data_IF_162379028838
#
_entry.id   IF_162379028838
#
_cell.length_a   1.000
_cell.length_b   1.000
_cell.length_c   1.000
_cell.angle_alpha   90.00
_cell.angle_beta   90.00
_cell.angle_gamma   90.00
#
_symmetry.space_group_name_H-M   'P 1'
#
loop_
_entity.id
_entity.type
_entity.pdbx_description
1 polymer ?
#
# COMPACT_ATOMS: atom_id res chain seq x y z
N UNK A 1 8.62 -8.91 -1.21
CA UNK A 1 8.88 -7.97 -2.14
C UNK A 1 9.35 -6.63 -1.43
N UNK A 2 10.07 -5.59 -2.31
CA UNK A 2 11.23 -4.69 -1.94
C UNK A 2 10.29 -3.70 -2.52
N UNK A 3 10.21 -2.39 -1.74
CA UNK A 3 9.52 -1.32 -2.20
C UNK A 3 10.30 -0.21 -2.12
N UNK A 4 9.77 1.19 -2.62
CA UNK A 4 10.29 2.28 -2.35
C UNK A 4 9.32 3.11 -1.90
N UNK A 5 9.34 4.05 -0.74
CA UNK A 5 8.37 5.09 -0.76
C UNK A 5 8.03 6.50 -1.04
N UNK A 6 7.48 6.89 -2.04
CA UNK A 6 7.39 8.16 -2.30
C UNK A 6 7.19 9.11 -0.89
N UNK A 7 8.34 10.33 -1.64
CA UNK A 7 8.24 11.49 -0.19
C UNK A 7 6.74 11.43 0.24
N UNK A 8 5.75 11.69 -0.45
CA UNK A 8 4.31 11.53 0.10
C UNK A 8 4.06 10.45 0.77
N UNK A 9 4.18 9.65 -0.02
CA UNK A 9 3.79 8.22 0.88
C UNK A 9 4.63 8.23 2.36
N UNK A 10 6.18 8.63 2.73
CA UNK A 10 6.56 8.33 3.73
C UNK A 10 6.25 9.47 4.79
N UNK A 11 6.00 10.38 4.49
CA UNK A 11 5.27 11.74 5.51
C UNK A 11 3.96 11.04 5.93
N UNK A 12 2.93 10.57 5.15
CA UNK A 12 1.32 9.86 5.10
C UNK A 12 1.69 8.66 6.24
N UNK A 13 2.64 7.83 5.80
CA UNK A 13 3.15 6.46 6.49
C UNK A 13 3.30 6.38 7.84
N UNK A 14 4.32 7.72 8.21
CA UNK A 14 5.03 7.82 9.69
C UNK A 14 3.97 9.02 10.62
N UNK A 15 3.33 9.58 9.53
CA UNK A 15 2.07 10.24 10.28
C UNK A 15 0.49 9.41 11.24
N UNK A 16 0.50 8.24 9.95
CA UNK A 16 -0.95 7.37 10.51
C UNK A 16 0.05 6.34 11.24
N UNK A 17 1.33 5.73 11.61
CA UNK A 17 1.86 4.91 12.10
C UNK A 17 1.80 3.69 11.36
N UNK A 18 1.35 3.81 10.19
CA UNK A 18 1.90 2.26 9.26
C UNK A 18 2.60 1.92 9.39
N UNK A 19 2.95 0.94 9.89
CA UNK A 19 3.81 -0.17 9.56
C UNK A 19 4.80 -0.77 8.28
N UNK A 20 5.76 -0.49 7.65
CA UNK A 20 6.21 -0.93 6.71
C UNK A 20 5.66 -2.67 6.62
N UNK A 21 5.71 -3.53 7.58
CA UNK A 21 5.30 -4.84 7.25
C UNK A 21 3.89 -5.32 6.81
N UNK A 22 2.98 -4.21 7.10
CA UNK A 22 1.53 -4.11 6.63
C UNK A 22 1.58 -4.04 5.15
N UNK A 23 2.51 -2.86 5.18
CA UNK A 23 2.58 -2.56 3.77
C UNK A 23 2.93 -3.53 2.61
N UNK A 24 4.25 -4.04 3.36
CA UNK A 24 4.41 -5.70 2.52
C UNK A 24 3.63 -6.59 2.39
N UNK A 25 2.86 -7.16 3.34
CA UNK A 25 1.90 -7.74 3.42
C UNK A 25 1.01 -7.69 2.16
N UNK A 26 0.44 -6.49 2.57
CA UNK A 26 -0.61 -5.76 1.26
C UNK A 26 -0.28 -5.83 -0.19
N UNK A 27 0.79 -5.56 -0.24
CA UNK A 27 1.15 -5.69 -2.02
C UNK A 27 1.78 -7.32 -2.20
N UNK A 28 2.57 -8.00 -1.62
CA UNK A 28 2.18 -9.85 -1.69
C UNK A 28 1.87 -10.56 -1.17
N UNK A 29 0.61 -9.91 -0.46
CA UNK A 29 -0.69 -11.00 -0.45
C UNK A 29 -1.98 -10.14 0.19
N UNK A 30 -2.37 -9.43 -1.19
CA UNK A 30 -3.58 -8.88 -0.72
C UNK A 30 -4.89 -9.37 -0.64
N UNK A 31 -5.88 -9.36 0.17
CA UNK A 31 -7.18 -9.52 0.18
C UNK A 31 -8.00 -9.42 -0.81
N UNK A 32 -7.94 -8.40 -1.39
CA UNK A 32 -8.33 -7.52 -2.84
C UNK A 32 -7.41 -6.76 -3.93
N UNK A 33 -7.29 -7.02 -4.76
CA UNK A 33 -6.34 -6.07 -6.07
C UNK A 33 -7.53 -5.42 -6.89
N UNK A 34 -7.05 -4.17 -6.76
CA UNK A 34 -8.00 -2.93 -7.49
C UNK A 34 -7.34 -2.20 -8.44
N UNK A 35 -7.47 -2.12 -9.57
CA UNK A 35 -6.85 -1.79 -10.71
C UNK A 35 -7.17 0.15 -10.87
N UNK A 36 -6.41 0.48 -10.68
CA UNK A 36 -6.64 2.12 -10.95
C UNK A 36 -7.19 2.74 -11.99
N UNK A 37 -8.82 3.30 -12.40
CA UNK A 37 -9.16 3.11 -13.60
C UNK A 37 -9.05 4.62 -14.02
N UNK A 38 -8.34 5.45 -13.53
CA UNK A 38 -7.85 6.80 -13.87
C UNK A 38 -6.13 6.78 -14.50
N UNK A 39 -5.16 5.66 -13.63
CA UNK A 39 -3.81 5.69 -14.16
C UNK A 39 -3.73 4.04 -14.02
N UNK A 40 -3.13 3.22 -15.28
CA UNK A 40 -3.29 2.14 -15.33
C UNK A 40 -2.05 1.83 -15.03
N UNK A 41 -1.18 2.48 -14.35
CA UNK A 41 0.52 1.99 -13.76
C UNK A 41 0.18 1.83 -12.19
N UNK A 42 -1.06 2.12 -11.52
CA UNK A 42 -1.10 2.35 -10.11
C UNK A 42 -2.08 1.33 -9.50
N UNK A 43 -1.62 0.51 -8.61
CA UNK A 43 -2.39 -1.09 -8.45
C UNK A 43 -2.71 -0.56 -7.07
N UNK A 44 -3.74 -1.08 -6.18
CA UNK A 44 -4.91 -0.69 -5.16
C UNK A 44 -4.48 -2.24 -4.52
N UNK A 45 -3.79 -2.62 -3.95
CA UNK A 45 -3.74 -3.72 -2.71
C UNK A 45 -4.50 -3.47 -1.27
N UNK A 46 -5.58 -4.32 -1.22
CA UNK A 46 -6.37 -4.07 -0.09
C UNK A 46 -5.95 -5.19 0.99
N UNK A 47 -5.63 -4.83 2.43
CA UNK A 47 -5.52 -5.97 3.28
C UNK A 47 -5.96 -5.83 5.03
N UNK A 48 -6.78 -6.83 5.13
CA UNK A 48 -7.24 -6.45 6.68
C UNK A 48 -6.01 -7.03 7.40
N UNK A 49 -5.87 -6.04 8.43
CA UNK A 49 -4.71 -5.86 9.38
C UNK A 49 -5.48 -6.61 10.93
N UNK A 50 -5.53 -7.52 11.38
CA UNK A 50 -6.02 -8.07 12.39
C UNK A 50 -5.23 -7.88 13.35
N UNK A 51 -3.82 -6.92 13.52
CA UNK A 51 -3.11 -6.53 14.56
C UNK A 51 -3.98 -4.78 15.10
N UNK A 52 -4.59 -4.29 14.24
CA UNK A 52 -5.02 -3.17 14.20
C UNK A 52 -6.98 -3.43 14.12
N UNK A 53 -7.60 -4.79 14.43
CA UNK A 53 -8.68 -4.63 14.67
C UNK A 53 -9.22 -4.91 13.17
N UNK A 54 -8.57 -5.99 12.15
CA UNK A 54 -9.24 -6.37 11.02
C UNK A 54 -9.35 -4.85 9.83
N UNK A 55 -9.33 -3.46 10.39
CA UNK A 55 -9.14 -2.70 9.86
C UNK A 55 -8.32 -3.10 8.23
N UNK A 56 -8.98 -2.33 7.22
CA UNK A 56 -8.57 -2.74 6.22
C UNK A 56 -7.34 -1.47 5.80
N UNK A 57 -6.31 -1.71 5.12
CA UNK A 57 -5.30 -0.96 4.73
C UNK A 57 -5.46 -1.09 3.60
N UNK A 58 -5.83 0.08 2.41
CA UNK A 58 -5.53 0.39 1.55
C UNK A 58 -3.72 0.89 0.83
N UNK A 59 -3.17 0.16 0.22
CA UNK A 59 -1.83 0.64 -0.29
C UNK A 59 -1.73 0.83 -1.68
N UNK A 60 -1.79 2.20 -2.13
CA UNK A 60 -1.76 2.49 -3.62
C UNK A 60 0.03 2.55 -4.37
N UNK A 61 -0.25 1.54 -4.73
CA UNK A 61 1.88 1.38 -5.98
C UNK A 61 1.78 1.57 -7.06
N UNK A 62 2.95 2.05 -7.65
CA UNK A 62 3.28 2.00 -9.31
C UNK A 62 3.62 0.54 -9.28
N UNK A 63 3.10 -0.50 -10.27
CA UNK A 63 3.81 -1.73 -10.42
C UNK A 63 4.41 -1.45 -11.37
N UNK A 64 4.74 -0.89 -12.46
CA UNK A 64 5.64 -0.87 -13.58
C UNK A 64 7.48 -0.23 -13.14
N UNK A 65 7.15 -0.15 -11.94
CA UNK A 65 8.65 0.03 -11.23
C UNK A 65 9.02 -1.14 -10.28
N UNK A 66 10.51 -1.47 -10.38
CA UNK A 66 11.87 -1.93 -10.18
C UNK A 66 12.23 -1.59 -9.09
N UNK A 67 12.37 -1.67 -7.66
CA UNK A 67 11.14 -2.07 -6.97
C UNK A 67 10.26 -1.07 -6.79
N UNK A 68 8.84 -1.60 -6.94
CA UNK A 68 7.66 -0.98 -7.07
C UNK A 68 7.80 0.41 -6.04
N UNK A 69 7.01 1.47 -6.63
CA UNK A 69 6.88 2.42 -5.82
C UNK A 69 5.25 3.37 -4.91
N UNK A 70 5.40 2.58 -3.96
CA UNK A 70 4.47 3.17 -3.29
C UNK A 70 3.86 4.64 -2.90
N UNK A 71 2.86 4.81 -3.23
CA UNK A 71 2.31 5.93 -3.52
C UNK A 71 1.83 6.69 -2.41
N UNK A 72 1.03 6.10 -1.74
CA UNK A 72 0.46 6.39 -0.63
C UNK A 72 0.05 5.10 0.23
N UNK A 73 -0.40 5.30 1.28
CA UNK A 73 -1.00 4.01 1.89
C UNK A 73 -2.39 4.54 3.34
N UNK A 74 -3.18 3.88 3.42
CA UNK A 74 -4.14 4.51 4.60
C UNK A 74 -5.14 3.18 4.83
N UNK A 75 -5.77 3.46 5.91
CA UNK A 75 -6.77 2.61 6.82
C UNK A 75 -8.19 3.25 6.12
N UNK A 76 -9.13 2.34 5.95
CA UNK A 76 -10.43 2.80 6.09
C UNK A 76 -11.25 2.62 7.07
#
# INVERSE_FOLDING_TARGET
>A
MEFKLSDHAQKRIQQRKIKPEWIKAAIEHPDLLEDDFEDSTLAHALKAIPEKGFKKLRVIYNETTEPVTIVTAYFE
#
